data_IF_509341674052
#
_entry.id   IF_509341674052
#
_cell.length_a   1.000
_cell.length_b   1.000
_cell.length_c   1.000
_cell.angle_alpha   90.00
_cell.angle_beta   90.00
_cell.angle_gamma   90.00
#
_symmetry.space_group_name_H-M   'P 1'
#
loop_
_entity.id
_entity.type
_entity.pdbx_description
1 polymer ?
#
# COMPACT_ATOMS: atom_id res chain seq x y z
N UNK A 1 6.61 7.09 5.81
CA UNK A 1 5.81 6.18 5.50
C UNK A 1 5.92 4.93 4.85
N UNK A 2 6.05 4.06 5.14
CA UNK A 2 6.60 2.47 4.45
C UNK A 2 4.80 2.48 4.16
N UNK A 3 5.35 2.16 2.92
CA UNK A 3 4.07 1.15 1.90
C UNK A 3 4.77 0.71 1.11
N UNK A 4 3.34 -0.47 1.52
CA UNK A 4 4.12 -2.22 0.67
C UNK A 4 3.18 -1.96 -0.46
N UNK A 5 3.88 -2.39 -1.46
CA UNK A 5 3.28 -2.92 -3.19
C UNK A 5 3.50 -4.10 -3.42
N UNK A 6 2.34 -4.74 -3.98
CA UNK A 6 2.10 -6.20 -4.23
C UNK A 6 3.16 -6.53 -5.41
N UNK A 7 3.44 -8.03 -5.00
CA UNK A 7 4.84 -8.31 -6.50
C UNK A 7 4.34 -7.89 -7.67
N UNK A 8 4.92 -7.65 -8.58
CA UNK A 8 4.19 -7.28 -10.37
C UNK A 8 3.75 -6.10 -10.22
N UNK A 9 3.81 -4.89 -9.19
CA UNK A 9 3.53 -3.42 -9.08
C UNK A 9 4.66 -2.87 -9.26
N UNK A 10 5.41 -3.20 -9.62
CA UNK A 10 7.12 -2.42 -9.39
C UNK A 10 7.15 -0.92 -10.02
N UNK A 11 6.15 -0.63 -11.17
CA UNK A 11 6.39 0.75 -11.39
C UNK A 11 5.56 1.36 -10.60
N UNK A 12 4.60 0.95 -10.27
CA UNK A 12 4.13 2.04 -9.18
C UNK A 12 5.06 2.13 -8.03
N UNK A 13 5.81 0.97 -7.80
CA UNK A 13 6.94 1.52 -6.30
C UNK A 13 8.02 1.99 -6.80
N UNK A 14 8.31 2.34 -8.15
CA UNK A 14 9.24 3.04 -8.28
C UNK A 14 9.03 4.25 -8.51
N UNK A 15 7.48 4.75 -9.04
CA UNK A 15 6.69 6.08 -9.01
C UNK A 15 6.92 6.56 -7.67
N UNK A 16 6.17 5.82 -6.47
CA UNK A 16 6.05 5.83 -5.04
C UNK A 16 7.41 6.15 -4.56
N UNK A 17 8.26 5.61 -4.85
CA UNK A 17 10.08 6.19 -3.96
C UNK A 17 10.41 7.41 -4.93
N UNK A 18 10.06 7.98 -6.10
CA UNK A 18 10.37 9.40 -6.52
C UNK A 18 9.10 10.38 -5.56
N UNK A 19 7.88 9.98 -5.45
CA UNK A 19 7.03 10.66 -4.54
C UNK A 19 7.57 11.16 -3.05
N UNK A 20 8.85 10.07 -2.72
CA UNK A 20 9.64 10.20 -1.46
C UNK A 20 8.53 9.03 -0.36
N UNK A 21 7.97 8.01 -0.77
CA UNK A 21 7.84 7.01 -0.17
C UNK A 21 8.79 5.78 0.30
N UNK A 22 8.54 5.26 1.37
CA UNK A 22 9.70 4.33 1.63
C UNK A 22 8.77 3.06 1.05
N UNK A 23 9.21 2.28 -0.33
CA UNK A 23 8.50 1.66 -0.96
C UNK A 23 9.01 0.17 -0.42
N UNK A 24 8.19 -0.66 -0.09
CA UNK A 24 8.84 -2.25 -0.33
C UNK A 24 7.43 -3.45 -0.28
N UNK A 25 8.80 -4.55 -0.95
CA UNK A 25 7.76 -5.12 -1.61
C UNK A 25 7.01 -6.16 -0.41
N UNK A 26 5.35 -6.33 -0.73
CA UNK A 26 4.70 -7.41 0.24
C UNK A 26 4.83 -8.68 -0.31
N UNK A 27 5.17 -9.18 1.20
CA UNK A 27 5.32 -10.54 1.38
C UNK A 27 7.45 -10.77 1.33
N UNK A 28 7.92 -10.46 1.12
CA UNK A 28 9.66 -10.21 1.46
C UNK A 28 9.92 -9.04 2.06
N UNK A 29 8.65 -8.31 3.13
CA UNK A 29 8.64 -7.70 4.33
C UNK A 29 8.21 -8.43 5.76
N UNK A 30 8.93 -8.24 6.61
CA UNK A 30 8.23 -8.74 7.76
C UNK A 30 7.97 -8.10 8.64
N UNK A 31 8.01 -6.74 8.54
CA UNK A 31 7.51 -5.42 9.12
C UNK A 31 6.10 -4.52 9.06
N UNK A 32 5.83 -4.05 10.13
CA UNK A 32 4.80 -3.13 10.20
C UNK A 32 4.48 -1.92 8.75
N UNK A 33 4.03 -1.98 8.00
CA UNK A 33 3.47 -1.19 6.82
C UNK A 33 2.64 0.05 7.53
N UNK A 34 2.34 1.13 7.25
CA UNK A 34 1.09 2.09 7.40
C UNK A 34 -0.11 2.07 5.95
N UNK A 35 0.71 1.57 4.77
CA UNK A 35 -0.40 1.36 3.43
C UNK A 35 0.04 0.23 2.99
N UNK A 36 -0.66 -0.17 2.11
CA UNK A 36 -1.02 -1.76 1.39
C UNK A 36 -1.40 -1.41 -0.18
N UNK A 37 -0.31 -0.90 -1.20
CA UNK A 37 -0.67 -1.47 -2.76
C UNK A 37 -1.01 -2.38 -2.79
N UNK A 38 -2.22 -2.62 -3.75
CA UNK A 38 -2.88 -3.83 -4.45
C UNK A 38 -3.57 -3.81 -5.65
N UNK A 39 -3.29 -4.69 -6.44
CA UNK A 39 -4.16 -4.74 -8.09
C UNK A 39 -4.85 -5.92 -7.55
N UNK A 40 -5.95 -5.91 -7.82
CA UNK A 40 -7.49 -6.66 -7.74
C UNK A 40 -8.41 -6.96 -7.05
N UNK A 41 -9.20 -8.34 -6.96
CA UNK A 41 -10.43 -8.48 -5.97
C UNK A 41 -10.48 -8.86 -5.06
N UNK A 42 -8.93 -10.05 -5.01
CA UNK A 42 -8.46 -10.84 -3.81
C UNK A 42 -7.16 -10.48 -3.07
N UNK A 43 -6.80 -10.41 -2.28
CA UNK A 43 -5.47 -10.53 -1.56
C UNK A 43 -5.52 -11.44 -0.41
N UNK A 44 -4.55 -12.02 -0.08
CA UNK A 44 -4.83 -12.81 1.32
C UNK A 44 -3.97 -12.24 2.22
N UNK A 45 -5.14 -11.57 3.02
CA UNK A 45 -4.89 -10.09 4.24
C UNK A 45 -4.27 -11.06 5.49
N UNK A 46 -3.93 -12.12 5.34
CA UNK A 46 -3.55 -13.27 6.57
C UNK A 46 -2.28 -12.96 7.06
N UNK A 47 -1.46 -12.36 6.12
CA UNK A 47 -0.03 -11.70 6.73
C UNK A 47 0.26 -10.55 6.87
N UNK A 48 -1.09 -9.58 6.66
CA UNK A 48 -0.96 -8.26 7.12
C UNK A 48 -1.50 -7.56 8.27
N UNK A 49 -2.41 -8.34 9.08
CA UNK A 49 -2.59 -8.83 10.20
C UNK A 49 -2.42 -9.69 11.45
N UNK A 50 -1.89 -10.74 11.23
CA UNK A 50 -1.08 -11.64 12.01
C UNK A 50 0.74 -11.35 12.73
N UNK A 51 0.57 -10.28 13.05
CA UNK A 51 1.74 -9.60 13.66
C UNK A 51 1.29 -9.96 14.96
N UNK A 52 1.62 -11.00 15.92
CA UNK A 52 1.05 -11.44 17.30
C UNK A 52 1.76 -10.35 18.39
N UNK A 53 2.29 -9.49 18.42
CA UNK A 53 3.28 -9.24 19.26
C UNK A 53 3.15 -7.26 19.20
N UNK A 54 2.75 -6.74 18.34
CA UNK A 54 2.50 -5.03 17.96
C UNK A 54 1.54 -4.34 17.98
N UNK A 55 1.47 -2.95 18.59
CA UNK A 55 0.17 -2.30 19.05
C UNK A 55 -0.64 -2.41 17.46
N UNK A 56 -1.97 -2.90 17.22
CA UNK A 56 -2.57 -2.76 16.49
C UNK A 56 -2.63 -1.48 15.63
N UNK A 57 -1.95 -1.78 14.76
CA UNK A 57 -2.19 -0.09 13.76
C UNK A 57 -2.74 -0.64 12.19
N UNK A 58 -3.33 -0.48 12.61
CA UNK A 58 -4.45 -0.30 11.05
C UNK A 58 -3.75 -0.16 9.97
N UNK A 59 -3.84 -0.91 8.91
CA UNK A 59 -3.12 -0.64 7.43
C UNK A 59 -4.19 0.52 6.40
N UNK A 60 -3.63 1.28 5.73
CA UNK A 60 -4.56 1.67 4.81
C UNK A 60 -4.12 1.29 3.64
N UNK A 61 -5.25 0.30 3.15
CA UNK A 61 -5.28 -0.89 2.05
C UNK A 61 -5.61 0.15 0.78
N UNK A 62 -5.26 0.47 -0.37
CA UNK A 62 -5.44 0.85 -1.69
C UNK A 62 -4.87 0.07 -2.67
N UNK A 63 -6.56 -0.29 -3.24
CA UNK A 63 -6.45 -0.57 -4.65
C UNK A 63 -6.13 0.13 -6.01
N UNK A 64 -5.02 -0.28 -6.66
CA UNK A 64 -4.60 0.29 -7.65
C UNK A 64 -5.30 0.00 -9.01
N UNK A 65 -6.36 -0.53 -9.27
CA UNK A 65 -7.28 -0.84 -10.65
C UNK A 65 -7.91 0.37 -10.67
N UNK A 66 -7.12 0.76 -12.14
CA UNK A 66 -7.74 2.31 -12.86
C UNK A 66 -7.01 3.50 -12.17
N UNK A 67 -6.05 3.41 -11.00
CA UNK A 67 -5.61 4.57 -10.79
C UNK A 67 -4.16 4.92 -11.12
N UNK A 68 -3.91 6.36 -11.56
CA UNK A 68 -2.52 6.57 -11.76
C UNK A 68 -1.56 6.46 -10.51
N UNK A 69 -0.32 6.35 -10.27
CA UNK A 69 1.06 6.52 -9.42
C UNK A 69 0.37 7.79 -8.27
N UNK A 70 0.11 8.66 -9.51
CA UNK A 70 -0.33 9.95 -8.95
C UNK A 70 -1.63 9.88 -8.19
N UNK A 71 -2.31 9.55 -8.28
CA UNK A 71 -3.71 8.91 -8.10
C UNK A 71 -3.35 8.72 -6.39
N UNK A 72 -2.47 7.63 -6.36
CA UNK A 72 -1.87 6.31 -5.29
C UNK A 72 -1.42 7.71 -4.06
N UNK A 73 -0.11 8.32 -4.64
CA UNK A 73 0.31 9.37 -4.18
C UNK A 73 -0.45 10.26 -3.55
N UNK A 74 -1.49 10.78 -4.28
CA UNK A 74 -2.13 11.70 -3.62
C UNK A 74 -3.24 11.01 -2.37
N UNK A 75 -3.81 9.88 -2.59
CA UNK A 75 -4.37 9.14 -1.34
C UNK A 75 -3.64 8.77 -0.46
N UNK A 76 -2.30 8.57 -0.68
CA UNK A 76 -1.39 8.45 0.64
C UNK A 76 -1.10 9.26 1.60
N UNK A 77 -1.34 10.59 0.41
CA UNK A 77 -0.65 12.15 1.37
C UNK A 77 -2.25 12.21 1.93
N UNK A 78 -2.99 12.72 1.00
CA UNK A 78 -4.30 12.99 2.07
C UNK A 78 -4.81 11.90 2.64
N UNK A 79 -4.36 10.81 2.76
CA UNK A 79 -5.31 9.47 3.68
C UNK A 79 -6.99 9.74 3.46
N UNK A 80 -7.23 10.50 2.32
CA UNK A 80 -8.60 9.96 1.87
C UNK A 80 -9.04 9.35 0.01
N UNK A 81 -9.52 8.53 0.59
CA UNK A 81 -10.16 8.06 -1.12
C UNK A 81 -10.81 9.28 -2.13
N UNK A 82 -10.98 9.46 -3.02
CA UNK A 82 -11.54 10.40 -4.28
C UNK A 82 -12.94 10.02 -3.61
N UNK A 83 -13.92 11.12 -3.79
CA UNK A 83 -15.41 11.27 -3.17
C UNK A 83 -16.12 9.90 -4.26
N UNK A 84 -16.99 9.49 -3.95
CA UNK A 84 -18.33 8.18 -4.35
C UNK A 84 -19.23 9.24 -5.56
N UNK A 85 -19.02 10.35 -5.42
CA UNK A 85 -19.95 10.88 -6.43
C UNK A 85 -19.55 12.16 -6.65
#
# INVERSE_FOLDING_TARGET
MTVAVQKGLEHFAEALRQYGFDVVIYGEYNYPVDALVYLGESMPLTSAVSSNNHEHHGVFMINARGKSAEDIAQILNRRTYTPLF
#
